data_IF_835192561580
#
_entry.id   IF_835192561580
#
_cell.length_a   1.000
_cell.length_b   1.000
_cell.length_c   1.000
_cell.angle_alpha   90.00
_cell.angle_beta   90.00
_cell.angle_gamma   90.00
#
_symmetry.space_group_name_H-M   'P 1'
#
loop_
_entity.id
_entity.type
_entity.pdbx_description
1 polymer ?
#
# COMPACT_ATOMS: atom_id res chain seq x y z
N UNK A 1 -9.72 7.67 -80.34
CA UNK A 1 -9.59 8.22 -79.11
C UNK A 1 -10.55 7.80 -78.39
N UNK A 2 -9.29 6.72 -77.00
CA UNK A 2 -10.57 6.56 -75.93
C UNK A 2 -9.17 6.18 -75.15
N UNK A 3 -8.77 6.97 -73.90
CA UNK A 3 -8.35 7.34 -72.70
C UNK A 3 -8.28 6.00 -71.63
N UNK A 4 -7.15 5.37 -71.28
CA UNK A 4 -7.54 4.00 -70.16
C UNK A 4 -7.59 4.78 -68.74
N UNK A 5 -9.06 4.99 -68.42
CA UNK A 5 -9.10 5.39 -67.35
C UNK A 5 -8.97 4.63 -66.09
N UNK A 6 -8.15 3.33 -65.89
CA UNK A 6 -7.20 2.26 -65.21
C UNK A 6 -6.39 2.73 -64.12
N UNK A 7 -5.35 3.78 -64.75
CA UNK A 7 -4.11 4.40 -64.40
C UNK A 7 -4.64 4.96 -62.99
N UNK A 8 -5.73 5.66 -63.36
CA UNK A 8 -5.97 6.47 -61.81
C UNK A 8 -6.71 6.00 -60.89
N UNK A 9 -7.21 5.20 -60.70
CA UNK A 9 -7.83 4.61 -60.16
C UNK A 9 -6.93 3.82 -58.77
N UNK A 10 -5.89 3.30 -59.31
CA UNK A 10 -4.58 2.73 -58.82
C UNK A 10 -3.79 3.78 -57.91
N UNK A 11 -3.65 4.61 -58.32
CA UNK A 11 -2.94 5.54 -57.73
C UNK A 11 -3.74 6.27 -56.12
N UNK A 12 -5.17 6.25 -56.29
CA UNK A 12 -5.94 6.66 -55.37
C UNK A 12 -5.97 5.39 -54.23
N UNK A 13 -6.18 4.05 -54.76
CA UNK A 13 -5.62 3.44 -54.02
C UNK A 13 -4.82 2.83 -52.84
N UNK A 14 -3.52 3.51 -53.52
CA UNK A 14 -2.34 3.65 -53.10
C UNK A 14 -1.68 4.66 -52.03
N UNK A 15 -2.92 5.61 -51.89
CA UNK A 15 -2.74 6.62 -50.99
C UNK A 15 -3.40 6.54 -49.44
N UNK A 16 -4.40 5.86 -49.45
CA UNK A 16 -5.41 5.20 -48.86
C UNK A 16 -4.51 4.48 -47.55
N UNK A 17 -3.74 3.39 -47.53
CA UNK A 17 -3.07 3.18 -47.24
C UNK A 17 -2.02 3.60 -46.07
N UNK A 18 -1.47 4.59 -45.91
CA UNK A 18 -0.73 5.09 -45.42
C UNK A 18 -0.85 6.25 -43.77
N UNK A 19 -2.45 5.72 -43.28
CA UNK A 19 -2.84 6.47 -42.22
C UNK A 19 -3.47 5.24 -41.13
N UNK A 20 -2.81 4.54 -41.14
CA UNK A 20 -2.72 3.35 -39.84
C UNK A 20 -1.82 3.03 -39.12
N UNK A 21 -0.26 4.11 -38.71
CA UNK A 21 0.64 3.85 -38.21
C UNK A 21 -0.09 4.20 -36.96
N UNK A 22 -0.34 3.74 -35.98
CA UNK A 22 -1.32 4.07 -34.73
C UNK A 22 -0.03 3.77 -34.02
N UNK A 23 0.68 4.98 -34.35
CA UNK A 23 1.70 5.16 -32.82
C UNK A 23 1.04 5.13 -31.59
N UNK A 24 0.94 3.89 -31.06
CA UNK A 24 0.96 3.65 -29.70
C UNK A 24 2.35 4.20 -29.35
N UNK A 25 1.78 5.29 -28.59
CA UNK A 25 3.17 5.94 -27.36
C UNK A 25 3.59 4.74 -26.93
N UNK A 26 4.62 4.07 -26.64
CA UNK A 26 4.79 3.17 -25.06
C UNK A 26 5.30 4.24 -24.01
N UNK A 27 4.04 3.83 -23.70
CA UNK A 27 3.79 4.85 -22.49
C UNK A 27 5.11 4.02 -21.39
N UNK A 28 6.15 4.06 -21.54
CA UNK A 28 7.49 3.41 -20.68
C UNK A 28 7.28 3.52 -19.06
N UNK A 29 6.21 1.97 -18.89
CA UNK A 29 6.01 1.60 -17.35
C UNK A 29 7.14 2.51 -16.42
N UNK A 30 6.87 2.99 -15.81
CA UNK A 30 7.58 3.90 -14.38
C UNK A 30 8.22 1.95 -13.85
N UNK A 31 9.29 1.73 -13.40
CA UNK A 31 9.50 0.87 -12.63
C UNK A 31 8.86 1.06 -11.07
N UNK A 32 8.45 -0.19 -10.48
CA UNK A 32 7.52 0.23 -9.19
C UNK A 32 8.30 0.11 -8.33
N UNK A 33 8.23 1.11 -7.17
CA UNK A 33 8.91 0.89 -6.13
C UNK A 33 8.70 -0.41 -5.04
N UNK A 34 9.41 -0.83 -4.82
CA UNK A 34 9.17 -2.09 -3.79
C UNK A 34 8.82 -1.71 -2.22
N UNK A 35 7.89 -1.53 -1.67
CA UNK A 35 7.48 -1.09 -0.38
C UNK A 35 8.23 -2.01 0.37
N UNK A 36 7.38 -3.22 0.44
CA UNK A 36 7.44 -5.00 1.16
C UNK A 36 8.21 -5.52 0.06
N UNK A 37 9.20 -6.27 0.89
CA UNK A 37 9.68 -7.58 -0.36
C UNK A 37 8.12 -9.02 -0.09
N UNK A 38 7.78 -8.92 -1.41
CA UNK A 38 6.51 -9.69 -1.47
C UNK A 38 7.54 -10.87 -2.81
N UNK A 39 7.46 -12.26 -2.01
CA UNK A 39 7.61 -13.29 -2.23
C UNK A 39 7.23 -14.01 -1.65
N UNK A 40 6.49 -15.32 -2.28
CA UNK A 40 5.98 -16.62 -1.38
C UNK A 40 7.20 -17.13 -0.74
N UNK A 41 7.15 -17.86 1.10
CA UNK A 41 7.69 -17.91 1.58
C UNK A 41 8.74 -16.69 2.54
N UNK A 42 8.44 -15.78 2.22
CA UNK A 42 9.01 -14.39 2.98
C UNK A 42 8.06 -14.54 4.17
N UNK A 43 8.89 -14.68 5.44
CA UNK A 43 8.07 -14.52 6.49
C UNK A 43 8.49 -13.11 8.07
N UNK A 44 7.77 -12.47 8.51
CA UNK A 44 8.14 -11.63 9.57
C UNK A 44 7.37 -12.43 10.99
N UNK A 45 8.41 -12.20 11.79
CA UNK A 45 7.65 -12.26 13.32
C UNK A 45 8.12 -11.24 13.98
N UNK A 46 6.73 -11.04 14.89
CA UNK A 46 6.97 -9.58 16.08
C UNK A 46 6.72 -9.93 16.49
N UNK A 47 7.28 -9.71 17.82
CA UNK A 47 6.65 -9.20 19.60
C UNK A 47 5.49 -7.80 19.46
N UNK A 48 4.85 -7.86 19.96
CA UNK A 48 3.10 -7.73 20.22
C UNK A 48 3.42 -6.89 21.80
N UNK A 49 3.66 -5.82 22.15
CA UNK A 49 3.58 -5.15 23.46
C UNK A 49 2.41 -4.29 23.42
N UNK A 50 1.33 -4.60 24.61
CA UNK A 50 0.64 -3.76 24.76
C UNK A 50 0.85 -2.92 26.38
N UNK A 51 0.55 -1.69 26.13
CA UNK A 51 0.84 -0.63 27.29
C UNK A 51 -0.09 -0.30 27.83
N UNK A 52 -0.12 0.42 29.20
CA UNK A 52 -0.93 1.04 29.63
C UNK A 52 -1.18 2.57 29.29
N UNK A 53 -1.79 3.16 29.74
CA UNK A 53 -2.20 4.80 29.54
C UNK A 53 -0.55 5.42 30.36
N UNK A 54 -0.70 4.73 31.82
CA UNK A 54 1.18 5.11 32.03
C UNK A 54 2.39 4.92 31.99
N UNK A 55 2.53 3.77 30.80
CA UNK A 55 3.22 2.95 29.76
C UNK A 55 3.92 2.18 30.33
N UNK A 56 3.39 1.54 31.03
CA UNK A 56 3.47 0.17 31.91
C UNK A 56 2.70 -1.15 30.85
N UNK A 57 4.16 -2.10 30.47
CA UNK A 57 3.62 -3.05 29.89
C UNK A 57 2.89 -4.29 30.89
N UNK A 58 1.05 -4.14 29.77
CA UNK A 58 0.34 -4.58 30.19
C UNK A 58 0.29 -6.23 29.76
N UNK A 59 0.69 -6.50 28.38
CA UNK A 59 1.02 -7.91 27.72
C UNK A 59 1.93 -7.99 27.01
N UNK A 60 2.29 -9.31 26.44
CA UNK A 60 3.30 -9.38 25.24
C UNK A 60 3.18 -10.56 24.61
N UNK A 61 2.75 -10.76 23.60
CA UNK A 61 2.47 -11.56 22.41
C UNK A 61 3.11 -12.04 21.13
N UNK A 62 3.01 -12.75 20.07
CA UNK A 62 4.05 -13.01 19.09
C UNK A 62 2.55 -13.01 17.94
N UNK A 63 3.38 -12.16 16.76
CA UNK A 63 2.67 -12.15 15.91
C UNK A 63 3.47 -12.41 14.30
N UNK A 64 2.95 -13.77 14.01
CA UNK A 64 3.85 -14.36 12.50
C UNK A 64 3.02 -13.70 11.42
N UNK A 65 3.48 -13.12 10.44
CA UNK A 65 3.26 -12.61 8.75
C UNK A 65 4.24 -13.84 8.01
N UNK A 66 3.35 -13.81 7.07
CA UNK A 66 4.16 -14.79 5.92
C UNK A 66 3.14 -14.87 4.69
N UNK A 67 4.07 -14.59 3.58
CA UNK A 67 3.61 -14.75 1.95
C UNK A 67 3.31 -16.13 2.01
N UNK A 68 2.26 -16.48 1.79
CA UNK A 68 1.87 -18.44 1.74
C UNK A 68 1.81 -18.53 -0.26
N UNK A 69 1.04 -17.47 -0.87
CA UNK A 69 0.98 -17.65 -1.60
C UNK A 69 0.88 -16.66 -2.61
N UNK A 70 0.84 -16.76 -3.91
CA UNK A 70 0.58 -15.59 -5.01
C UNK A 70 -0.53 -16.38 -6.16
N UNK A 71 -0.97 -15.03 -6.76
CA UNK A 71 -2.39 -15.03 -7.55
C UNK A 71 -2.34 -14.06 -8.70
N UNK A 72 -3.22 -14.25 -9.51
CA UNK A 72 -3.29 -13.02 -10.54
C UNK A 72 -4.91 -12.81 -10.78
N UNK A 73 -4.56 -10.92 -10.54
CA UNK A 73 -6.10 -10.35 -10.56
C UNK A 73 -6.12 -9.63 -11.76
N UNK A 74 -6.65 -9.80 -12.75
CA UNK A 74 -6.52 -8.48 -13.76
C UNK A 74 -5.32 -8.54 -14.28
N UNK A 75 -4.27 -9.76 -14.44
CA UNK A 75 -2.84 -9.95 -15.18
C UNK A 75 -2.28 -9.33 -14.30
N UNK A 76 -2.35 -8.93 -13.07
CA UNK A 76 -0.90 -8.49 -12.01
C UNK A 76 -1.15 -9.57 -11.24
N UNK A 77 0.10 -9.45 -11.04
CA UNK A 77 0.43 -10.68 -9.81
C UNK A 77 0.41 -9.82 -8.45
N UNK A 78 -0.48 -10.49 -7.36
CA UNK A 78 -0.92 -10.58 -6.01
C UNK A 78 -0.67 -11.67 -5.10
N UNK A 79 -0.57 -11.25 -3.54
CA UNK A 79 0.51 -12.36 -3.04
C UNK A 79 -0.47 -11.97 -1.78
N UNK A 80 -0.53 -13.29 -1.23
CA UNK A 80 -1.75 -13.94 -0.48
C UNK A 80 -0.97 -14.01 0.61
N UNK A 81 -1.14 -12.96 1.99
CA UNK A 81 -0.71 -13.39 3.38
C UNK A 81 -1.45 -14.81 4.32
N UNK A 82 -0.98 -15.23 4.93
CA UNK A 82 -1.46 -16.05 6.04
C UNK A 82 -2.55 -15.86 7.20
N UNK A 83 -2.96 -14.25 7.16
CA UNK A 83 -4.16 -13.85 7.72
C UNK A 83 -5.14 -13.54 6.38
N UNK A 84 -5.08 -14.03 4.93
CA UNK A 84 -5.89 -14.20 4.14
C UNK A 84 -5.84 -12.75 3.60
N UNK A 85 -5.19 -11.81 3.82
CA UNK A 85 -4.71 -10.53 2.94
C UNK A 85 -4.41 -10.60 1.58
N UNK A 86 -4.41 -10.23 0.55
CA UNK A 86 -4.14 -9.38 -0.73
C UNK A 86 -3.67 -8.78 -0.66
N UNK A 87 -2.00 -8.63 -1.21
CA UNK A 87 -1.34 -7.18 -1.42
C UNK A 87 -0.42 -7.36 -2.48
N UNK A 88 -0.08 -6.46 -3.02
CA UNK A 88 0.70 -5.91 -3.59
C UNK A 88 1.73 -4.54 -3.58
N UNK A 89 2.66 -4.67 -4.45
CA UNK A 89 3.51 -3.33 -4.58
C UNK A 89 2.70 -2.67 -5.69
N UNK A 90 2.35 -1.46 -5.83
CA UNK A 90 2.09 -0.59 -7.64
C UNK A 90 2.41 0.24 -7.46
N UNK A 91 2.55 1.29 -8.58
CA UNK A 91 2.91 2.65 -8.91
C UNK A 91 2.53 4.09 -8.00
N UNK A 92 1.12 3.27 -7.14
CA UNK A 92 0.99 4.37 -6.36
C UNK A 92 1.11 3.98 -4.99
N UNK A 93 1.76 2.45 -4.72
CA UNK A 93 2.19 2.36 -3.24
C UNK A 93 1.92 0.87 -2.60
N UNK A 94 1.55 0.30 -1.78
CA UNK A 94 1.71 -1.03 -1.53
C UNK A 94 0.26 -0.74 -1.09
N UNK A 95 -0.46 -1.72 -2.07
CA UNK A 95 -2.29 -2.04 -2.14
C UNK A 95 -2.34 -2.94 -1.69
N UNK A 96 -3.68 -3.11 -1.15
CA UNK A 96 -4.46 -3.68 -0.62
C UNK A 96 -5.58 -4.58 -1.47
N UNK A 97 -6.10 -5.75 -1.64
CA UNK A 97 -7.26 -5.99 -2.37
C UNK A 97 -8.33 -6.43 -1.41
N UNK A 98 -9.82 -5.37 -1.87
CA UNK A 98 -10.64 -6.18 -0.54
C UNK A 98 -12.05 -6.93 -1.68
N UNK A 99 -11.48 -8.28 -1.76
CA UNK A 99 -12.77 -9.40 -2.23
C UNK A 99 -13.88 -9.54 -2.23
N UNK A 100 -14.21 -8.74 -1.15
CA UNK A 100 -15.90 -8.61 -0.82
C UNK A 100 -16.40 -7.50 -2.00
N UNK A 101 -15.58 -6.32 -1.85
CA UNK A 101 -15.99 -5.40 -3.13
C UNK A 101 -15.88 -5.03 -4.19
N UNK A 102 -14.34 -5.99 -4.58
CA UNK A 102 -13.57 -5.90 -5.61
C UNK A 102 -12.79 -4.73 -5.85
N UNK A 103 -12.69 -4.16 -4.70
CA UNK A 103 -11.85 -2.94 -4.74
C UNK A 103 -10.18 -3.15 -4.11
N UNK A 104 -9.61 -2.11 -3.97
CA UNK A 104 -8.54 -1.95 -3.86
C UNK A 104 -8.04 -0.64 -3.11
N UNK A 105 -7.31 -0.63 -1.97
CA UNK A 105 -6.72 0.07 -0.97
C UNK A 105 -5.74 0.77 -1.12
N UNK A 106 -4.82 1.99 -0.95
CA UNK A 106 -3.44 1.62 -0.94
C UNK A 106 -3.44 1.72 0.57
N UNK A 107 -2.34 1.44 0.92
CA UNK A 107 -2.07 1.21 3.12
C UNK A 107 -0.38 2.24 2.92
N UNK A 108 0.41 2.11 2.39
CA UNK A 108 1.82 2.91 1.77
C UNK A 108 1.78 3.04 0.76
N UNK A 109 1.33 4.77 0.62
CA UNK A 109 1.31 5.36 -0.50
C UNK A 109 2.68 5.72 -0.85
N UNK A 110 2.96 5.44 -2.25
CA UNK A 110 3.76 6.65 -3.02
C UNK A 110 4.55 7.80 -2.74
N UNK A 111 5.37 8.40 -3.09
CA UNK A 111 5.93 9.45 -2.35
C UNK A 111 4.60 10.73 -3.25
N UNK A 112 4.28 10.53 -4.35
CA UNK A 112 3.17 11.02 -5.44
C UNK A 112 1.36 11.07 -4.40
N UNK A 113 1.20 9.79 -3.77
CA UNK A 113 0.09 9.17 -3.46
C UNK A 113 0.07 9.55 -2.11
N UNK A 114 1.13 10.17 -1.52
CA UNK A 114 0.87 10.59 -0.23
C UNK A 114 0.13 11.68 0.45
N UNK A 115 -0.73 11.48 1.42
CA UNK A 115 -2.02 12.75 1.60
C UNK A 115 -3.54 11.92 1.37
N UNK A 116 -3.37 10.84 1.09
CA UNK A 116 -4.67 10.38 0.87
C UNK A 116 -5.35 9.86 1.58
N UNK A 117 -7.12 10.09 1.80
CA UNK A 117 -8.00 9.35 2.89
C UNK A 117 -8.59 8.50 2.32
N UNK A 118 -9.39 7.40 3.38
CA UNK A 118 -10.36 6.93 3.16
C UNK A 118 -11.80 7.22 3.91
N UNK A 119 -12.48 6.95 3.80
CA UNK A 119 -14.02 6.94 4.60
C UNK A 119 -14.73 5.92 4.49
N UNK A 120 -15.00 5.66 5.93
CA UNK A 120 -15.41 4.30 6.22
C UNK A 120 -17.10 4.79 6.87
N UNK A 121 -17.90 4.57 6.28
CA UNK A 121 -19.69 4.98 7.08
C UNK A 121 -20.20 3.45 7.73
N UNK A 122 -19.88 3.64 8.84
CA UNK A 122 -20.76 2.63 9.51
C UNK A 122 -22.04 3.17 10.54
N UNK A 123 -23.28 2.15 11.09
CA UNK A 123 -24.94 2.65 11.42
C UNK A 123 -24.25 3.46 12.36
N UNK A 124 -23.56 4.06 12.89
CA UNK A 124 -23.34 5.11 14.39
C UNK A 124 -22.00 5.85 14.27
N UNK A 125 -20.98 5.77 13.32
CA UNK A 125 -20.26 6.77 13.29
C UNK A 125 -19.40 6.46 11.84
N UNK A 126 -19.05 7.64 11.44
CA UNK A 126 -17.50 7.56 10.35
C UNK A 126 -16.85 7.63 10.48
N UNK A 127 -15.61 6.77 9.60
CA UNK A 127 -14.42 6.77 10.33
C UNK A 127 -13.75 7.01 9.04
N UNK A 128 -12.54 8.15 9.46
CA UNK A 128 -11.86 8.34 7.80
C UNK A 128 -10.39 7.99 8.49
N UNK A 129 -9.41 7.73 7.52
CA UNK A 129 -8.44 7.32 7.53
C UNK A 129 -7.36 7.56 6.79
N UNK A 130 -6.10 8.57 7.47
CA UNK A 130 -5.52 9.33 6.39
C UNK A 130 -3.87 8.75 6.13
N UNK A 131 -3.47 8.74 5.12
CA UNK A 131 -2.33 8.05 5.00
C UNK A 131 -1.36 8.94 4.27
N UNK A 132 -0.09 8.93 5.04
CA UNK A 132 0.90 9.71 5.06
C UNK A 132 2.35 8.79 5.20
N UNK A 133 3.31 9.63 4.14
CA UNK A 133 4.34 9.20 3.97
C UNK A 133 5.88 10.46 4.11
N UNK A 134 6.60 10.11 4.70
CA UNK A 134 8.11 10.81 4.92
C UNK A 134 8.95 10.90 3.54
N UNK A 135 9.50 11.94 2.66
CA UNK A 135 9.57 12.07 1.89
C UNK A 135 11.37 11.40 1.65
N UNK A 136 11.69 10.45 3.12
CA UNK A 136 12.29 10.11 2.82
C UNK A 136 13.14 9.28 4.36
N UNK A 137 13.89 8.71 4.52
CA UNK A 137 13.92 7.67 5.92
C UNK A 137 14.51 8.42 6.99
N UNK A 138 14.02 8.31 7.84
CA UNK A 138 13.72 8.40 9.44
C UNK A 138 14.53 7.02 10.34
N UNK A 139 15.21 8.02 11.17
CA UNK A 139 15.34 7.06 12.92
C UNK A 139 14.53 5.85 13.01
N UNK A 140 15.27 4.74 13.20
CA UNK A 140 13.85 4.24 14.41
C UNK A 140 14.74 3.72 15.73
N UNK A 141 14.36 4.64 16.73
CA UNK A 141 14.78 4.34 18.18
C UNK A 141 15.05 2.97 18.59
N UNK A 142 15.98 2.52 18.87
CA UNK A 142 16.03 0.82 19.51
C UNK A 142 15.65 -0.33 18.25
N UNK A 143 15.92 -0.01 17.25
CA UNK A 143 15.15 -1.29 16.83
C UNK A 143 16.52 -2.27 16.24
N UNK A 144 16.90 -3.49 16.35
CA UNK A 144 17.94 -4.34 16.34
C UNK A 144 17.84 -5.22 14.75
N UNK A 145 17.29 -4.19 13.89
CA UNK A 145 16.54 -4.99 12.57
C UNK A 145 17.28 -3.33 11.29
N UNK A 146 17.31 -2.60 11.77
CA UNK A 146 17.10 -1.22 11.46
C UNK A 146 17.50 -0.13 12.05
N UNK A 147 18.36 0.76 11.56
CA UNK A 147 18.75 2.40 12.28
C UNK A 147 17.77 2.97 11.32
N UNK A 148 17.74 2.77 10.31
CA UNK A 148 16.73 3.95 9.54
C UNK A 148 15.60 3.04 8.66
N UNK A 149 14.24 3.34 8.36
CA UNK A 149 12.93 3.25 7.28
C UNK A 149 12.25 4.37 7.21
N UNK A 150 11.55 4.39 6.17
CA UNK A 150 10.14 4.87 5.35
C UNK A 150 9.38 4.93 6.96
N UNK A 151 8.85 6.12 6.67
CA UNK A 151 7.52 5.96 8.17
C UNK A 151 6.80 6.43 6.96
N UNK A 152 5.67 6.10 7.85
CA UNK A 152 3.95 5.80 7.31
C UNK A 152 3.23 5.96 8.67
N UNK A 153 2.66 7.10 8.52
CA UNK A 153 1.48 7.91 9.72
C UNK A 153 0.38 7.90 9.06
N UNK A 154 -0.70 7.03 9.76
CA UNK A 154 -1.79 6.94 9.72
C UNK A 154 -2.91 7.42 10.98
N UNK A 155 -3.33 8.90 10.25
CA UNK A 155 -4.52 8.92 11.44
C UNK A 155 -5.69 9.01 11.24
N UNK A 156 -6.73 8.18 11.88
CA UNK A 156 -7.83 7.61 12.26
C UNK A 156 -8.52 8.60 13.03
N UNK A 157 -9.38 9.30 12.07
CA UNK A 157 -10.78 10.30 13.05
C UNK A 157 -11.70 9.35 13.11
N UNK A 158 -12.54 9.71 14.13
CA UNK A 158 -13.57 8.96 14.59
C UNK A 158 -14.64 9.67 14.92
N UNK A 159 -15.66 10.11 14.21
CA UNK A 159 -16.77 10.79 14.07
C UNK A 159 -18.20 10.17 14.72
N UNK A 160 -18.67 10.02 15.84
CA UNK A 160 -19.98 9.57 16.61
C UNK A 160 -21.09 9.89 15.79
N UNK A 161 -22.37 9.89 14.81
CA UNK A 161 -23.50 10.25 14.85
C UNK A 161 -24.60 11.04 15.76
N UNK A 162 -24.48 10.19 16.93
CA UNK A 162 -25.08 10.61 18.11
C UNK A 162 -24.33 11.73 19.20
N UNK A 163 -23.29 11.90 18.57
CA UNK A 163 -22.72 13.36 19.22
C UNK A 163 -21.46 13.99 18.51
N UNK A 164 -21.50 14.85 18.03
CA UNK A 164 -20.66 15.43 17.03
C UNK A 164 -18.85 15.82 17.70
N UNK A 165 -19.00 14.46 18.81
CA UNK A 165 -17.32 14.32 19.00
C UNK A 165 -16.29 13.54 18.22
N UNK A 166 -15.51 14.06 18.04
CA UNK A 166 -14.20 13.57 17.04
C UNK A 166 -12.94 13.11 18.27
N UNK A 167 -12.97 11.99 18.17
CA UNK A 167 -11.89 11.49 18.60
C UNK A 167 -10.68 10.77 17.29
N UNK A 168 -9.62 10.90 17.59
CA UNK A 168 -8.27 10.69 16.97
C UNK A 168 -7.18 9.94 17.41
N UNK A 169 -7.03 8.70 16.81
CA UNK A 169 -6.10 7.73 16.69
C UNK A 169 -5.04 8.10 15.83
N UNK A 170 -3.78 7.95 17.00
CA UNK A 170 -2.39 7.62 15.31
C UNK A 170 -1.69 6.03 15.34
N UNK A 171 -1.03 5.96 14.36
CA UNK A 171 -0.42 4.67 14.03
C UNK A 171 0.96 5.36 13.42
N UNK A 172 2.41 4.76 13.97
CA UNK A 172 3.24 5.22 12.97
C UNK A 172 4.07 3.34 12.24
N UNK A 173 4.24 3.58 11.36
CA UNK A 173 4.61 2.09 10.90
C UNK A 173 6.15 2.49 10.12
N UNK A 174 7.22 2.12 10.37
CA UNK A 174 8.58 2.00 9.50
C UNK A 174 8.43 0.67 8.74
N UNK A 175 8.82 0.98 7.19
CA UNK A 175 8.89 0.01 6.55
C UNK A 175 10.54 -0.09 5.65
N UNK A 176 11.12 -0.75 5.98
CA UNK A 176 12.74 -1.34 4.95
C UNK A 176 11.94 -2.34 3.69
N UNK A 177 12.48 -1.26 2.76
CA UNK A 177 11.96 -2.23 1.20
C UNK A 177 13.21 -3.42 0.84
N UNK A 178 14.30 -3.76 1.95
CA UNK A 178 14.86 -4.59 1.80
C UNK A 178 14.40 -5.80 3.23
N UNK A 179 13.39 -5.77 4.14
CA UNK A 179 13.34 -6.45 5.12
C UNK A 179 11.83 -6.34 5.02
N UNK A 180 11.13 -5.26 5.29
CA UNK A 180 9.47 -5.21 5.20
C UNK A 180 9.20 -4.54 6.56
N UNK A 181 7.69 -4.43 7.09
CA UNK A 181 7.62 -3.65 8.29
C UNK A 181 8.74 -3.81 9.49
N UNK A 182 9.14 -2.59 10.06
CA UNK A 182 10.26 -3.03 10.89
C UNK A 182 9.31 -3.04 12.54
N UNK A 183 8.47 -2.18 12.23
CA UNK A 183 8.01 -1.20 13.99
C UNK A 183 6.67 -0.58 13.31
N UNK A 184 5.79 -0.88 14.14
CA UNK A 184 4.46 -0.49 14.36
C UNK A 184 4.22 0.32 16.37
N UNK A 185 4.09 1.44 15.70
CA UNK A 185 3.48 2.40 17.08
C UNK A 185 2.09 2.75 17.11
N UNK A 186 1.08 1.88 17.84
CA UNK A 186 -0.64 2.72 17.88
C UNK A 186 -0.52 3.30 19.06
N UNK A 187 -0.95 4.51 19.24
CA UNK A 187 -1.14 5.62 20.01
C UNK A 187 -2.56 5.40 20.82
N UNK A 188 -2.86 5.82 22.00
CA UNK A 188 -4.30 5.95 22.54
C UNK A 188 -4.26 7.45 21.81
N UNK A 189 -5.96 7.05 21.58
CA UNK A 189 -7.27 8.29 21.50
C UNK A 189 -6.60 9.90 21.73
N UNK A 190 -6.53 10.41 21.14
CA UNK A 190 -6.41 12.18 21.34
C UNK A 190 -4.83 12.10 22.18
N UNK A 191 -4.02 11.10 22.59
CA UNK A 191 -2.65 11.78 23.15
C UNK A 191 -1.59 10.86 22.32
N UNK A 192 -0.56 11.48 22.62
CA UNK A 192 0.99 10.76 22.25
C UNK A 192 1.45 9.78 23.12
N UNK A 193 0.75 9.31 23.83
CA UNK A 193 0.84 7.97 25.05
C UNK A 193 0.69 6.92 23.86
N UNK A 194 1.70 6.00 23.94
CA UNK A 194 2.14 4.15 23.07
C UNK A 194 0.94 3.81 23.88
N UNK A 195 0.47 3.09 23.11
CA UNK A 195 -1.02 1.98 23.63
C UNK A 195 -0.59 0.34 23.19
N UNK A 196 0.49 0.17 22.24
CA UNK A 196 0.49 -1.26 21.36
C UNK A 196 1.43 -1.16 20.41
N UNK A 197 2.87 -2.12 20.31
CA UNK A 197 3.82 -1.54 19.72
C UNK A 197 4.03 -3.02 18.75
N UNK A 198 4.23 -2.84 18.04
CA UNK A 198 4.72 -4.33 16.89
C UNK A 198 6.33 -3.80 16.82
N UNK A 199 7.22 -5.11 17.13
CA UNK A 199 8.50 -5.20 16.62
C UNK A 199 8.81 -6.38 16.11
N UNK A 200 9.41 -6.17 15.16
CA UNK A 200 10.06 -7.25 14.44
C UNK A 200 11.23 -8.06 15.40
N UNK A 201 11.17 -9.15 15.57
CA UNK A 201 12.01 -9.86 16.25
C UNK A 201 12.61 -10.61 14.96
N UNK A 202 12.42 -11.68 13.87
CA UNK A 202 13.03 -11.79 12.71
C UNK A 202 12.44 -12.27 12.06
N UNK A 203 13.06 -12.47 10.67
CA UNK A 203 12.55 -12.26 9.20
C UNK A 203 13.07 -13.44 8.48
N UNK A 204 12.33 -13.66 7.31
CA UNK A 204 13.50 -14.46 6.19
C UNK A 204 12.45 -13.91 4.37
N UNK A 205 13.79 -13.24 3.65
CA UNK A 205 13.01 -12.53 2.82
C UNK A 205 14.28 -12.86 1.86
N UNK A 206 13.71 -13.35 0.76
CA UNK A 206 14.33 -14.18 -0.45
C UNK A 206 14.64 -13.10 -1.42
#
# INVERSE_FOLDING_TARGET
MKQPHILKVIAFLSLSLCFFSCDKEVEVAQPVEVIVPLQVGNEWVYKVIDYSSDGDVLSTTSFRREVVKDTLIGKQTWYILNNGMIVRNDKDGYVHYRKDAREQYITYPSPDMSGIAYGYQYPSYTLWIFHRRTTGQVSIPDSPHASQAIEFSFERQTEQKASSFLSTTWVKEYVSPEIGMIRTDWFYADSDKLMKRYELVSYRVQ
#
